data_IF_092632844832
#
_entry.id   IF_092632844832
#
_cell.length_a   1.000
_cell.length_b   1.000
_cell.length_c   1.000
_cell.angle_alpha   90.00
_cell.angle_beta   90.00
_cell.angle_gamma   90.00
#
_symmetry.space_group_name_H-M   'P 1'
#
loop_
_entity.id
_entity.type
_entity.pdbx_description
1 polymer ?
#
# COMPACT_ATOMS: atom_id res chain seq x y z
N UNK A 1 -1.49 23.83 -30.66
CA UNK A 1 -1.93 23.26 -29.54
C UNK A 1 -1.68 21.90 -29.92
N UNK A 2 -0.80 20.97 -29.47
CA UNK A 2 -0.91 19.34 -29.45
C UNK A 2 -2.56 18.43 -29.37
N UNK A 3 -2.35 17.46 -30.36
CA UNK A 3 -3.53 16.84 -29.59
C UNK A 3 -4.13 16.57 -28.59
N UNK A 4 -3.17 16.10 -27.59
CA UNK A 4 -3.23 15.63 -26.49
C UNK A 4 -3.69 16.87 -25.38
N UNK A 5 -2.78 18.02 -25.95
CA UNK A 5 -3.08 19.12 -25.02
C UNK A 5 -4.38 19.62 -25.51
N UNK A 6 -5.25 19.67 -26.17
CA UNK A 6 -6.37 19.79 -27.06
C UNK A 6 -7.58 18.77 -25.79
N UNK A 7 -7.06 17.51 -26.13
CA UNK A 7 -8.13 16.63 -25.25
C UNK A 7 -8.24 16.67 -23.76
N UNK A 8 -6.69 16.77 -23.67
CA UNK A 8 -6.58 17.16 -22.12
C UNK A 8 -7.96 18.32 -21.44
N UNK A 9 -7.83 19.52 -22.12
CA UNK A 9 -8.38 20.54 -22.16
C UNK A 9 -9.97 20.14 -22.30
N UNK A 10 -10.37 20.02 -23.00
CA UNK A 10 -12.04 19.75 -23.42
C UNK A 10 -12.47 18.38 -23.30
N UNK A 11 -11.78 17.56 -23.22
CA UNK A 11 -12.23 15.51 -22.82
C UNK A 11 -11.03 15.04 -21.59
N UNK A 12 -11.18 15.78 -20.60
CA UNK A 12 -10.64 15.28 -19.26
C UNK A 12 -10.65 14.08 -19.29
N UNK A 13 -11.51 13.51 -19.18
CA UNK A 13 -12.59 11.86 -18.60
C UNK A 13 -11.60 11.26 -19.82
N UNK A 14 -11.71 11.44 -20.79
CA UNK A 14 -11.42 10.71 -22.09
C UNK A 14 -9.75 10.35 -21.34
N UNK A 15 -8.83 11.07 -22.02
CA UNK A 15 -7.67 11.45 -21.42
C UNK A 15 -7.51 10.26 -20.69
N UNK A 16 -7.88 10.69 -19.32
CA UNK A 16 -7.94 9.66 -18.02
C UNK A 16 -8.34 8.15 -17.97
N UNK A 17 -9.25 8.01 -18.84
CA UNK A 17 -9.93 6.42 -19.70
C UNK A 17 -8.17 5.79 -20.11
N UNK A 18 -7.86 6.71 -21.30
CA UNK A 18 -6.40 6.28 -21.63
C UNK A 18 -5.39 6.05 -21.59
N UNK A 19 -5.45 6.91 -20.41
CA UNK A 19 -3.94 6.97 -19.11
C UNK A 19 -4.18 5.47 -17.62
N UNK A 20 -5.32 5.01 -17.87
CA UNK A 20 -5.82 4.38 -16.77
C UNK A 20 -5.59 2.80 -17.84
N UNK A 21 -6.26 2.77 -18.46
CA UNK A 21 -5.66 1.40 -19.71
C UNK A 21 -4.66 1.11 -20.13
N UNK A 22 -3.70 2.40 -20.21
CA UNK A 22 -2.14 2.52 -20.66
C UNK A 22 -1.63 2.16 -19.71
N UNK A 23 -1.68 2.56 -18.14
CA UNK A 23 -1.22 1.69 -16.85
C UNK A 23 -1.23 0.94 -16.60
N UNK A 24 -2.67 0.26 -16.83
CA UNK A 24 -3.42 -0.75 -16.87
C UNK A 24 -2.62 -2.26 -17.74
N UNK A 25 -1.90 -1.77 -18.84
CA UNK A 25 -1.90 -2.76 -19.44
C UNK A 25 -0.26 -2.98 -19.11
N UNK A 26 0.15 -1.77 -18.52
CA UNK A 26 1.74 -2.40 -17.71
C UNK A 26 1.44 -3.25 -16.97
N UNK A 27 0.64 -3.32 -16.09
CA UNK A 27 0.39 -4.28 -14.61
C UNK A 27 0.91 -5.64 -15.61
N UNK A 28 1.04 -6.36 -16.42
CA UNK A 28 1.28 -7.69 -17.02
C UNK A 28 3.03 -7.50 -17.21
N UNK A 29 4.05 -6.40 -17.09
CA UNK A 29 4.98 -6.27 -16.97
C UNK A 29 5.87 -7.13 -15.61
N UNK A 30 4.71 -6.86 -14.71
CA UNK A 30 5.21 -7.02 -13.28
C UNK A 30 5.13 -8.58 -12.78
N UNK A 31 4.38 -9.19 -13.86
CA UNK A 31 3.88 -10.82 -13.65
C UNK A 31 5.78 -11.69 -14.14
N UNK A 32 6.32 -12.51 -13.08
CA UNK A 32 7.61 -13.17 -13.45
C UNK A 32 7.66 -13.98 -14.44
N UNK A 33 6.53 -14.64 -14.87
CA UNK A 33 6.05 -15.46 -15.88
C UNK A 33 6.26 -15.14 -17.42
N UNK A 34 5.26 -14.13 -17.14
CA UNK A 34 4.72 -13.34 -18.87
C UNK A 34 5.41 -12.19 -18.87
N UNK A 35 5.92 -11.31 -18.04
CA UNK A 35 6.09 -10.46 -18.22
C UNK A 35 7.89 -10.01 -18.93
N UNK A 36 8.52 -11.36 -18.47
CA UNK A 36 9.74 -10.71 -18.92
C UNK A 36 10.42 -10.07 -20.12
N UNK A 37 9.60 -10.60 -21.21
CA UNK A 37 9.71 -10.03 -22.37
C UNK A 37 9.51 -8.43 -22.61
N UNK A 38 8.39 -8.22 -22.12
CA UNK A 38 8.21 -6.55 -21.79
C UNK A 38 9.56 -6.33 -20.50
N UNK A 39 9.59 -6.97 -20.04
CA UNK A 39 10.30 -5.89 -18.57
C UNK A 39 12.19 -6.03 -19.52
N UNK A 40 12.46 -6.71 -20.33
CA UNK A 40 13.57 -6.47 -21.02
C UNK A 40 13.85 -6.01 -21.97
N UNK A 41 12.49 -5.30 -22.95
CA UNK A 41 12.24 -4.77 -24.05
C UNK A 41 12.43 -2.97 -23.17
N UNK A 42 11.28 -2.72 -22.39
CA UNK A 42 11.77 -1.48 -21.21
C UNK A 42 13.56 -1.26 -20.54
N UNK A 43 14.13 -2.55 -20.14
CA UNK A 43 15.02 -2.14 -19.81
C UNK A 43 16.10 -1.48 -20.73
N UNK A 44 16.07 -2.00 -21.88
CA UNK A 44 16.76 -1.93 -23.40
C UNK A 44 16.71 -0.49 -23.96
N UNK A 45 14.99 0.17 -23.70
CA UNK A 45 15.02 0.96 -24.03
C UNK A 45 15.67 2.30 -23.16
N UNK A 46 15.68 2.02 -21.54
CA UNK A 46 15.76 2.72 -20.64
C UNK A 46 17.21 2.92 -20.88
N UNK A 47 18.01 1.84 -21.38
CA UNK A 47 19.37 1.92 -21.18
C UNK A 47 19.89 2.43 -22.76
N UNK A 48 18.98 2.43 -23.54
CA UNK A 48 19.35 2.84 -25.06
C UNK A 48 19.69 4.69 -24.32
N UNK A 49 18.12 5.42 -23.90
CA UNK A 49 18.17 6.67 -23.53
C UNK A 49 19.09 7.10 -22.50
N UNK A 50 19.58 6.21 -21.42
CA UNK A 50 21.02 6.88 -20.86
C UNK A 50 22.09 7.10 -21.49
N UNK A 51 22.24 6.00 -22.54
CA UNK A 51 23.50 6.20 -23.49
C UNK A 51 23.81 7.41 -23.95
N UNK A 52 22.59 7.37 -24.71
CA UNK A 52 22.20 8.52 -25.48
C UNK A 52 22.73 9.95 -24.77
N UNK A 53 21.66 10.03 -23.49
CA UNK A 53 21.68 11.46 -22.76
C UNK A 53 23.06 11.66 -21.73
N UNK A 54 23.15 10.35 -21.03
CA UNK A 54 23.89 10.36 -20.13
C UNK A 54 25.93 10.89 -20.44
N UNK A 55 26.70 11.54 -19.99
CA UNK A 55 27.97 11.64 -20.04
C UNK A 55 28.45 9.64 -19.55
N UNK A 56 29.31 9.32 -20.67
CA UNK A 56 29.98 8.21 -20.41
C UNK A 56 30.53 7.84 -19.45
N UNK A 57 31.02 8.53 -18.87
CA UNK A 57 31.77 8.57 -17.52
C UNK A 57 30.73 8.21 -16.46
N UNK A 58 29.58 7.97 -16.40
CA UNK A 58 28.50 8.01 -15.56
C UNK A 58 28.19 6.89 -15.80
N UNK A 59 28.22 5.96 -17.37
CA UNK A 59 27.41 4.63 -17.93
C UNK A 59 27.45 3.73 -16.94
N UNK A 60 28.84 3.16 -16.32
CA UNK A 60 28.52 2.22 -15.17
C UNK A 60 27.98 2.09 -14.25
N UNK A 61 27.99 3.37 -13.78
CA UNK A 61 27.02 3.91 -12.65
C UNK A 61 25.71 4.11 -12.42
N UNK A 62 25.01 4.17 -13.72
CA UNK A 62 23.67 5.02 -14.28
C UNK A 62 22.78 3.31 -14.83
N UNK A 63 23.78 2.38 -15.21
CA UNK A 63 23.16 1.24 -16.03
C UNK A 63 23.44 -0.01 -15.06
N UNK A 64 21.79 -0.31 -14.60
CA UNK A 64 21.93 -1.30 -13.90
C UNK A 64 21.68 -2.60 -14.37
N UNK A 65 22.66 -3.52 -13.92
CA UNK A 65 22.17 -5.04 -14.66
C UNK A 65 20.63 -5.55 -14.29
N UNK A 66 20.34 -5.91 -15.58
CA UNK A 66 18.81 -6.32 -15.31
C UNK A 66 18.44 -7.61 -14.76
N UNK A 67 19.31 -8.36 -14.23
CA UNK A 67 19.30 -9.55 -14.01
C UNK A 67 18.88 -9.29 -11.99
N UNK A 68 20.09 -8.03 -11.82
CA UNK A 68 19.68 -7.67 -10.57
C UNK A 68 18.88 -6.89 -10.08
N UNK A 69 18.34 -5.89 -10.83
CA UNK A 69 17.20 -4.76 -11.10
C UNK A 69 16.56 -5.21 -12.05
N UNK A 70 16.13 -6.42 -11.85
CA UNK A 70 14.88 -6.61 -12.90
C UNK A 70 13.58 -5.06 -12.79
N UNK A 71 13.51 -4.52 -14.21
CA UNK A 71 12.29 -3.78 -14.40
C UNK A 71 11.09 -3.98 -13.87
N UNK A 72 10.45 -2.74 -12.95
CA UNK A 72 9.20 -3.10 -12.60
C UNK A 72 9.73 -3.49 -10.71
N UNK A 73 10.60 -4.03 -10.27
CA UNK A 73 11.00 -4.80 -8.89
C UNK A 73 10.92 -3.20 -8.49
N UNK A 74 11.48 -2.15 -8.78
CA UNK A 74 11.35 -0.59 -7.65
C UNK A 74 10.60 0.25 -9.00
N UNK A 75 10.08 0.89 -8.31
CA UNK A 75 8.66 1.93 -9.04
C UNK A 75 10.23 2.44 -9.90
N UNK A 76 9.85 3.13 -11.24
CA UNK A 76 9.91 3.74 -12.05
C UNK A 76 10.23 4.99 -12.24
N UNK A 77 11.23 5.59 -11.71
CA UNK A 77 11.34 7.31 -12.39
C UNK A 77 11.55 8.07 -13.69
N UNK A 78 10.69 8.71 -14.10
CA UNK A 78 11.01 9.34 -15.53
C UNK A 78 12.10 10.56 -15.82
N UNK A 79 12.93 10.18 -16.75
CA UNK A 79 14.24 11.14 -16.46
C UNK A 79 13.13 12.58 -17.27
N UNK A 80 13.29 13.62 -16.07
CA UNK A 80 12.76 15.23 -16.88
C UNK A 80 13.93 16.21 -16.97
N UNK A 81 15.28 15.96 -17.29
CA UNK A 81 16.25 16.26 -17.51
C UNK A 81 17.54 15.84 -16.61
N UNK A 82 17.24 15.02 -15.62
CA UNK A 82 18.33 14.56 -14.82
C UNK A 82 19.79 14.10 -15.43
N UNK A 83 19.50 13.23 -16.53
CA UNK A 83 20.54 12.88 -17.24
C UNK A 83 21.18 14.21 -17.78
N UNK A 84 20.41 14.78 -18.53
CA UNK A 84 21.07 16.12 -18.94
C UNK A 84 22.04 17.08 -17.92
N UNK A 85 21.76 16.54 -16.91
CA UNK A 85 22.21 17.88 -15.94
C UNK A 85 23.78 17.36 -15.53
N UNK A 86 23.64 16.21 -15.57
CA UNK A 86 25.42 15.51 -15.24
C UNK A 86 25.84 15.70 -16.28
N UNK A 87 25.87 16.70 -17.51
CA UNK A 87 27.12 17.19 -18.66
C UNK A 87 27.49 18.77 -17.60
N UNK A 88 27.06 19.03 -17.11
CA UNK A 88 27.19 20.16 -15.98
C UNK A 88 28.35 20.57 -15.29
N UNK A 89 29.30 21.40 -15.55
CA UNK A 89 30.98 21.32 -14.89
C UNK A 89 30.62 21.56 -13.58
N UNK A 90 30.02 21.77 -12.58
CA UNK A 90 29.56 22.06 -10.97
C UNK A 90 28.60 20.48 -10.82
N UNK A 91 28.59 19.30 -11.49
CA UNK A 91 27.53 18.58 -11.11
C UNK A 91 28.85 17.16 -11.09
N UNK A 92 28.59 16.49 -10.05
CA UNK A 92 29.89 15.15 -9.51
C UNK A 92 29.08 13.95 -8.87
N UNK A 93 28.68 12.86 -9.55
CA UNK A 93 27.93 11.57 -9.38
C UNK A 93 28.98 10.32 -9.20
N UNK A 94 28.94 10.46 -7.91
CA UNK A 94 29.77 9.20 -7.35
C UNK A 94 28.77 8.59 -6.70
N UNK A 95 29.13 7.13 -6.68
CA UNK A 95 28.95 5.47 -6.62
C UNK A 95 29.77 5.11 -4.87
N UNK A 96 29.00 6.04 -3.73
CA UNK A 96 30.17 5.85 -2.87
C UNK A 96 29.49 6.09 -1.80
N UNK A 97 29.41 5.15 -0.38
CA UNK A 97 28.18 5.63 0.91
C UNK A 97 28.92 6.82 1.52
N UNK A 98 27.99 7.33 2.20
CA UNK A 98 28.59 8.69 3.35
C UNK A 98 28.92 7.36 4.66
N UNK A 99 29.93 7.77 5.50
CA UNK A 99 30.32 7.18 6.69
C UNK A 99 30.35 8.27 7.44
N UNK A 100 30.51 9.44 7.59
CA UNK A 100 30.69 10.68 8.16
C UNK A 100 30.36 11.68 7.79
N UNK A 101 29.36 12.32 8.71
CA UNK A 101 29.17 13.90 8.31
C UNK A 101 29.93 15.03 9.54
N UNK A 102 30.94 15.85 9.08
CA UNK A 102 31.63 16.46 9.94
C UNK A 102 31.11 18.01 9.67
N UNK A 103 31.66 19.02 10.57
CA UNK A 103 31.09 20.27 10.47
C UNK A 103 30.94 21.21 9.24
N UNK A 104 31.79 20.64 8.31
CA UNK A 104 32.09 21.28 7.29
C UNK A 104 32.57 20.22 5.40
N UNK A 105 32.34 19.38 5.99
CA UNK A 105 32.75 17.93 5.09
C UNK A 105 31.45 17.03 5.36
N UNK A 106 31.77 15.99 4.35
CA UNK A 106 31.06 14.79 3.81
C UNK A 106 32.41 13.63 3.93
N UNK A 107 32.44 13.02 4.35
CA UNK A 107 33.51 11.54 4.38
C UNK A 107 32.45 10.56 3.77
N UNK A 108 32.86 10.22 2.51
CA UNK A 108 32.68 8.44 1.56
C UNK A 108 33.42 7.50 2.74
N UNK A 109 33.02 5.96 1.77
CA UNK A 109 33.76 5.01 2.58
C UNK A 109 35.04 4.81 1.70
N UNK A 110 35.43 5.35 0.82
CA UNK A 110 36.46 5.25 -0.01
C UNK A 110 37.89 6.54 0.52
N UNK A 111 37.04 7.12 1.51
CA UNK A 111 37.99 8.09 2.15
C UNK A 111 38.14 9.11 1.43
N UNK A 112 37.44 9.62 0.45
CA UNK A 112 37.12 10.96 0.11
C UNK A 112 36.41 12.03 1.14
N UNK A 113 36.87 12.78 1.31
CA UNK A 113 36.14 14.44 2.17
C UNK A 113 36.12 15.23 1.27
N UNK A 114 34.63 15.53 1.41
CA UNK A 114 33.80 16.55 0.45
C UNK A 114 33.53 18.08 1.38
N UNK A 115 33.98 18.96 0.88
CA UNK A 115 33.78 20.12 1.64
C UNK A 115 32.59 20.49 1.46
N UNK A 116 31.09 20.39 2.05
CA UNK A 116 29.57 20.68 1.64
C UNK A 116 29.13 21.75 2.60
N UNK A 117 28.61 23.15 2.06
CA UNK A 117 28.65 24.27 2.87
C UNK A 117 26.47 23.58 3.30
N UNK A 118 26.23 22.78 2.55
CA UNK A 118 24.66 22.14 2.47
C UNK A 118 24.58 20.99 2.12
N UNK A 119 23.98 19.83 2.61
CA UNK A 119 23.61 18.56 2.80
C UNK A 119 21.60 18.53 2.47
N UNK A 120 21.80 17.66 1.61
CA UNK A 120 20.52 17.28 1.31
C UNK A 120 20.22 15.82 1.57
N UNK A 121 19.32 15.77 2.55
CA UNK A 121 19.10 13.86 2.59
C UNK A 121 17.69 13.31 1.58
N UNK A 122 18.22 12.58 0.59
CA UNK A 122 17.29 11.84 -0.14
C UNK A 122 17.02 10.88 -0.13
N UNK A 123 16.90 10.43 1.23
CA UNK A 123 16.91 8.92 2.24
C UNK A 123 15.87 7.77 1.64
N UNK A 124 14.88 8.82 0.94
CA UNK A 124 13.52 7.99 1.19
C UNK A 124 12.25 7.84 2.66
N UNK A 125 12.16 6.71 3.14
CA UNK A 125 11.05 6.81 3.79
C UNK A 125 11.00 5.51 4.17
N UNK A 126 10.41 5.41 5.69
CA UNK A 126 9.80 3.89 6.61
C UNK A 126 8.73 3.67 6.46
N UNK A 127 8.91 2.24 5.93
CA UNK A 127 7.49 1.83 5.76
C UNK A 127 7.00 1.19 7.55
N UNK A 128 7.86 1.25 8.68
CA UNK A 128 7.36 0.88 9.63
C UNK A 128 6.96 2.10 10.77
N UNK A 129 6.75 3.31 9.72
CA UNK A 129 5.97 4.51 10.71
C UNK A 129 4.57 5.01 9.82
N UNK A 130 4.22 4.07 9.01
CA UNK A 130 3.64 4.26 7.68
C UNK A 130 2.04 4.26 9.12
N UNK A 131 1.68 5.30 9.74
CA UNK A 131 0.59 5.63 10.20
C UNK A 131 0.57 6.84 11.18
N UNK A 132 2.38 7.34 11.19
CA UNK A 132 2.92 8.52 11.51
C UNK A 132 3.19 8.28 13.02
N UNK A 133 3.15 9.69 14.31
CA UNK A 133 3.26 9.39 14.84
C UNK A 133 1.75 8.96 16.36
N UNK A 134 0.86 8.86 15.42
CA UNK A 134 -0.22 8.39 16.36
C UNK A 134 -0.17 7.07 16.68
N UNK A 135 -0.55 6.70 17.64
CA UNK A 135 -0.60 5.74 18.66
C UNK A 135 -2.21 5.56 18.92
N UNK A 136 -2.84 4.17 18.21
CA UNK A 136 -3.91 3.80 17.81
C UNK A 136 -3.87 2.67 18.89
N UNK A 137 -5.40 2.79 19.53
CA UNK A 137 -5.44 1.67 20.87
C UNK A 137 -6.86 1.13 20.22
N UNK A 138 -6.62 -0.38 20.75
CA UNK A 138 -8.07 -1.12 20.13
C UNK A 138 -8.27 -1.69 21.25
N UNK A 139 -9.17 -2.80 20.99
CA UNK A 139 -9.87 -3.50 22.21
C UNK A 139 -8.51 -3.81 23.26
N UNK A 140 -9.52 -3.23 24.13
CA UNK A 140 -8.30 -3.84 25.82
C UNK A 140 -7.33 -2.81 26.06
N UNK A 141 -7.07 -1.93 25.18
CA UNK A 141 -6.17 -0.79 25.43
C UNK A 141 -5.27 -1.48 24.79
N UNK A 142 -4.87 -2.17 23.77
CA UNK A 142 -3.76 -2.69 22.91
C UNK A 142 -3.67 -2.00 21.91
N UNK A 143 -2.05 -1.54 21.66
CA UNK A 143 -1.32 -0.92 20.70
C UNK A 143 -1.44 -1.10 19.35
N UNK A 144 -1.97 -0.88 17.86
CA UNK A 144 -2.02 -1.04 16.55
C UNK A 144 -0.32 -2.01 16.67
N UNK A 145 0.16 -1.26 16.82
CA UNK A 145 1.49 -1.44 16.19
C UNK A 145 2.02 -2.69 17.00
N UNK A 146 1.87 -2.51 18.14
CA UNK A 146 2.44 -4.08 19.16
C UNK A 146 1.51 -5.38 18.59
N UNK A 147 0.12 -5.02 18.56
CA UNK A 147 -0.62 -6.01 18.22
C UNK A 147 -0.30 -7.22 16.84
N UNK A 148 -0.10 -6.20 15.63
CA UNK A 148 0.36 -6.46 14.52
C UNK A 148 1.31 -7.12 14.62
N UNK A 149 2.63 -6.84 15.27
CA UNK A 149 3.38 -7.64 15.36
C UNK A 149 3.39 -9.28 16.31
N UNK A 150 2.45 -8.95 17.44
CA UNK A 150 2.44 -10.14 18.06
C UNK A 150 1.47 -11.22 17.52
N UNK A 151 0.25 -10.65 16.92
CA UNK A 151 -0.67 -11.84 16.63
C UNK A 151 -0.87 -11.82 15.49
N UNK A 152 -0.33 -11.15 14.64
CA UNK A 152 -0.15 -11.52 12.89
C UNK A 152 1.28 -11.61 12.43
N UNK A 153 2.28 -11.29 13.07
CA UNK A 153 3.56 -11.43 13.33
C UNK A 153 4.36 -10.48 11.72
N UNK A 154 3.14 -10.18 10.76
CA UNK A 154 3.61 -9.01 9.61
C UNK A 154 2.23 -8.55 9.43
N UNK A 155 2.97 -6.94 8.93
CA UNK A 155 1.46 -5.94 8.48
C UNK A 155 0.39 -7.03 8.01
N UNK A 156 -0.88 -6.65 8.44
CA UNK A 156 -1.88 -7.09 7.85
C UNK A 156 -3.03 -5.96 8.50
N UNK A 157 -3.78 -6.16 6.78
CA UNK A 157 -5.11 -5.26 6.79
C UNK A 157 -6.23 -5.95 6.19
N UNK A 158 -7.76 -5.63 6.42
CA UNK A 158 -8.74 -6.32 5.93
C UNK A 158 -9.21 -5.31 4.84
N UNK A 159 -9.38 -5.74 3.18
CA UNK A 159 -9.54 -4.95 1.98
C UNK A 159 -8.51 -3.06 2.32
N UNK A 160 -7.34 -3.95 2.77
CA UNK A 160 -6.33 -2.64 2.80
C UNK A 160 -6.67 -1.34 3.80
N UNK A 161 -7.98 -1.61 5.00
CA UNK A 161 -8.64 -0.66 4.94
C UNK A 161 -8.98 -0.79 6.27
N UNK A 162 -9.06 -1.87 7.08
CA UNK A 162 -9.84 -2.21 8.14
C UNK A 162 -9.05 -3.43 8.89
N UNK A 163 -9.38 -3.44 10.50
CA UNK A 163 -8.39 -4.11 11.21
C UNK A 163 -8.88 -4.95 12.50
N UNK A 164 -8.75 -6.23 12.32
CA UNK A 164 -9.63 -6.96 13.52
C UNK A 164 -9.36 -6.29 14.79
N UNK A 165 -10.20 -6.55 16.00
CA UNK A 165 -9.91 -5.48 17.62
C UNK A 165 -9.67 -4.29 17.31
N UNK A 166 -9.96 -3.46 16.12
CA UNK A 166 -10.01 -1.87 15.95
C UNK A 166 -10.97 -1.52 15.23
N UNK A 167 -12.20 -1.85 16.28
CA UNK A 167 -13.48 -1.03 15.64
C UNK A 167 -13.51 0.17 15.20
N UNK A 168 -14.29 0.69 14.02
CA UNK A 168 -14.34 1.81 13.86
C UNK A 168 -13.43 2.41 13.00
N UNK A 169 -12.25 1.56 12.96
CA UNK A 169 -10.81 2.63 12.47
C UNK A 169 -10.81 1.89 10.60
N UNK A 170 -10.22 3.33 10.34
CA UNK A 170 -10.70 2.97 8.61
C UNK A 170 -8.88 3.60 8.42
N UNK A 171 -8.52 3.12 7.79
CA UNK A 171 -6.70 3.23 7.16
C UNK A 171 -6.81 3.36 5.98
N UNK A 172 -6.53 4.73 5.30
CA UNK A 172 -7.01 5.19 3.92
C UNK A 172 -5.36 5.11 3.67
N UNK A 173 -5.38 4.85 2.59
CA UNK A 173 -3.69 4.52 1.89
C UNK A 173 -2.65 4.07 3.11
N UNK A 174 -2.87 3.84 4.38
CA UNK A 174 -2.10 3.68 5.61
C UNK A 174 -2.12 2.13 6.12
N UNK A 175 -2.84 1.53 5.17
CA UNK A 175 -3.15 -0.14 5.46
C UNK A 175 -2.71 -0.49 4.66
N UNK A 176 -2.30 -1.77 4.84
CA UNK A 176 -1.11 -2.45 4.10
C UNK A 176 -1.76 -3.01 3.10
N UNK A 177 -1.42 -3.59 1.64
CA UNK A 177 -1.50 -3.61 0.31
C UNK A 177 -2.42 -2.56 -0.47
N UNK A 178 -2.19 -1.31 -0.11
CA UNK A 178 -2.95 -0.22 -0.50
C UNK A 178 -2.36 0.32 -1.72
N UNK A 179 -0.90 0.74 -1.68
CA UNK A 179 -0.20 1.39 -2.64
C UNK A 179 -0.14 0.10 -4.21
N UNK A 180 0.47 0.72 -4.84
CA UNK A 180 0.26 0.26 -6.41
C UNK A 180 1.66 0.18 -7.15
N UNK A 181 2.61 -0.56 -7.71
CA UNK A 181 3.60 -0.20 -8.42
C UNK A 181 3.23 0.57 -10.15
N UNK A 182 1.94 0.70 -10.63
CA UNK A 182 1.99 0.96 -11.88
C UNK A 182 0.84 1.89 -12.30
N UNK A 183 -0.07 2.28 -11.18
CA UNK A 183 -1.25 2.98 -11.56
C UNK A 183 -1.00 4.59 -9.94
N UNK A 184 -1.97 5.44 -10.07
CA UNK A 184 -2.25 6.14 -9.20
C UNK A 184 -2.95 5.68 -7.70
N UNK A 185 -2.66 6.03 -6.62
CA UNK A 185 -2.72 5.59 -5.27
C UNK A 185 -3.84 6.87 -4.91
N UNK A 186 -4.42 8.01 -5.53
CA UNK A 186 -4.99 8.33 -5.13
C UNK A 186 -6.24 7.84 -5.70
N UNK A 187 -6.25 7.09 -6.85
CA UNK A 187 -7.63 6.33 -7.10
C UNK A 187 -7.85 4.76 -5.90
N UNK A 188 -7.00 4.38 -5.71
CA UNK A 188 -7.08 3.12 -4.03
C UNK A 188 -7.54 4.02 -3.41
N UNK A 189 -7.27 5.55 -2.80
CA UNK A 189 -7.92 6.03 -1.76
C UNK A 189 -9.47 6.26 -1.91
N UNK A 190 -9.73 6.66 -3.02
CA UNK A 190 -11.01 6.97 -3.42
C UNK A 190 -11.84 5.80 -3.39
N UNK A 191 -11.25 4.44 -4.06
CA UNK A 191 -12.13 2.97 -3.99
C UNK A 191 -12.43 2.84 -2.20
N UNK A 192 -11.20 3.29 -1.74
CA UNK A 192 -11.60 2.70 -0.26
C UNK A 192 -12.18 3.54 0.55
N UNK A 193 -12.62 4.97 0.07
CA UNK A 193 -13.61 5.88 1.08
C UNK A 193 -14.64 5.35 -0.05
N UNK A 194 -14.86 5.30 -1.00
CA UNK A 194 -15.98 4.60 -1.10
C UNK A 194 -16.91 2.99 -0.39
N UNK A 195 -15.42 2.27 -0.31
CA UNK A 195 -16.10 1.10 0.39
C UNK A 195 -16.22 1.35 2.02
N UNK A 196 -15.48 2.79 2.26
CA UNK A 196 -15.68 2.67 3.56
C UNK A 196 -16.92 3.15 4.16
N UNK A 197 -17.71 3.89 3.09
CA UNK A 197 -19.06 4.68 3.20
C UNK A 197 -20.06 3.74 2.94
N UNK A 198 -19.64 2.53 2.03
CA UNK A 198 -20.70 1.79 2.30
C UNK A 198 -20.91 1.00 3.22
N UNK A 199 -19.63 0.19 3.87
CA UNK A 199 -19.94 -0.98 5.07
C UNK A 199 -19.89 0.65 6.47
N UNK A 200 -19.74 1.56 6.33
CA UNK A 200 -20.23 2.09 7.80
C UNK A 200 -21.39 3.27 6.87
N UNK A 201 -22.86 2.64 6.26
CA UNK A 201 -23.65 3.27 5.94
C UNK A 201 -24.38 4.02 6.97
N UNK A 202 -24.57 2.58 7.64
CA UNK A 202 -25.66 2.59 8.90
C UNK A 202 -24.92 3.42 10.07
N UNK A 203 -23.95 3.46 10.32
CA UNK A 203 -23.00 3.65 11.67
C UNK A 203 -23.34 5.47 11.41
N UNK A 204 -22.44 5.65 9.95
CA UNK A 204 -22.95 7.28 9.35
C UNK A 204 -23.84 7.89 9.44
N UNK A 205 -25.05 7.14 8.90
CA UNK A 205 -26.38 7.74 9.49
C UNK A 205 -27.36 7.90 10.47
N UNK A 206 -26.75 7.08 11.35
CA UNK A 206 -26.93 6.70 12.84
C UNK A 206 -26.80 8.57 13.46
N UNK A 207 -27.69 9.21 13.57
CA UNK A 207 -27.72 10.80 14.17
C UNK A 207 -27.71 10.81 15.74
N UNK A 208 -27.56 9.66 16.48
CA UNK A 208 -27.43 9.35 17.79
C UNK A 208 -25.86 10.29 17.55
N UNK A 209 -25.57 11.86 17.95
CA UNK A 209 -24.64 12.52 18.58
C UNK A 209 -24.96 12.04 20.19
N UNK A 210 -23.66 11.82 20.43
CA UNK A 210 -23.47 11.48 21.92
C UNK A 210 -23.86 12.97 22.92
N UNK A 211 -24.75 12.73 23.77
CA UNK A 211 -24.76 13.78 24.67
C UNK A 211 -23.63 14.66 25.07
N UNK A 212 -23.69 15.88 25.75
CA UNK A 212 -22.41 16.74 26.44
C UNK A 212 -22.44 15.98 27.21
N UNK A 213 -22.67 15.19 28.02
CA UNK A 213 -21.91 14.54 29.32
C UNK A 213 -21.58 12.79 28.59
N UNK A 214 -21.55 12.85 27.68
CA UNK A 214 -20.75 11.99 27.40
C UNK A 214 -19.73 11.86 26.24
N UNK A 215 -19.34 13.43 25.78
CA UNK A 215 -18.12 14.36 25.61
C UNK A 215 -17.34 14.73 26.26
N UNK A 216 -18.07 14.64 28.32
CA UNK A 216 -16.78 14.92 28.61
C UNK A 216 -15.62 13.40 29.24
N UNK A 217 -14.54 14.22 28.80
CA UNK A 217 -13.30 13.07 29.56
C UNK A 217 -12.61 13.84 30.36
N UNK A 218 -12.69 13.20 32.06
CA UNK A 218 -11.67 12.91 32.87
C UNK A 218 -11.83 13.78 33.75
N UNK A 219 -12.98 13.98 34.29
CA UNK A 219 -13.51 14.37 35.75
C UNK A 219 -14.20 13.95 36.41
N UNK A 220 -13.99 13.11 37.42
CA UNK A 220 -14.86 12.33 38.45
C UNK A 220 -14.98 10.80 38.14
N UNK A 221 -15.79 10.21 39.24
CA UNK A 221 -16.64 8.94 39.21
C UNK A 221 -16.67 8.36 37.47
N UNK A 222 -16.33 9.00 36.37
CA UNK A 222 -16.56 8.79 35.10
C UNK A 222 -16.28 7.33 34.43
N UNK A 223 -15.25 6.79 35.38
CA UNK A 223 -15.39 5.06 34.66
C UNK A 223 -15.95 4.16 35.31
N UNK A 224 -17.30 4.95 35.85
CA UNK A 224 -18.38 4.00 36.53
C UNK A 224 -19.89 4.03 36.14
N UNK A 225 -19.48 5.06 34.84
CA UNK A 225 -20.76 5.76 33.82
C UNK A 225 -20.83 4.35 33.03
N UNK A 226 -22.45 3.66 33.06
CA UNK A 226 -22.52 2.97 31.63
C UNK A 226 -22.74 4.27 30.24
N UNK A 227 -21.46 3.97 29.85
CA UNK A 227 -21.38 4.63 28.57
C UNK A 227 -22.21 3.79 27.60
N UNK A 228 -22.92 4.50 26.56
CA UNK A 228 -23.69 4.44 25.36
C UNK A 228 -23.30 3.65 24.42
N UNK A 229 -23.14 2.40 24.08
CA UNK A 229 -23.13 1.42 23.42
C UNK A 229 -22.98 2.07 21.85
N UNK A 230 -21.67 2.42 21.06
CA UNK A 230 -22.02 3.07 19.94
C UNK A 230 -22.19 2.06 18.90
N UNK A 231 -22.60 2.00 17.58
CA UNK A 231 -22.56 1.25 16.59
C UNK A 231 -21.21 0.87 16.49
N UNK A 232 -20.74 -0.19 15.89
CA UNK A 232 -19.39 -0.49 15.35
C UNK A 232 -19.16 -1.80 14.60
N UNK A 233 -18.18 -1.77 13.57
CA UNK A 233 -18.02 -2.22 12.15
C UNK A 233 -16.82 -2.72 12.56
N UNK A 234 -16.23 -4.02 12.44
CA UNK A 234 -14.72 -4.59 12.04
C UNK A 234 -15.12 -5.89 11.58
N UNK A 235 -13.54 -6.01 10.88
CA UNK A 235 -13.73 -7.52 10.07
C UNK A 235 -13.53 -8.63 11.25
N UNK A 236 -14.41 -9.55 10.91
CA UNK A 236 -13.76 -10.80 11.36
C UNK A 236 -11.70 -11.17 11.47
N UNK A 237 -11.60 -11.08 12.33
CA UNK A 237 -10.11 -12.23 12.38
C UNK A 237 -9.77 -13.26 11.30
N UNK A 238 -10.65 -13.88 11.14
CA UNK A 238 -10.14 -15.21 10.09
C UNK A 238 -10.12 -14.51 8.70
N UNK A 239 -11.15 -13.41 8.78
CA UNK A 239 -11.43 -12.91 6.81
C UNK A 239 -9.72 -11.95 6.96
N UNK A 240 -9.54 -11.50 7.54
CA UNK A 240 -7.98 -10.57 7.67
C UNK A 240 -7.21 -11.48 7.18
N UNK A 241 -6.78 -13.02 8.10
CA UNK A 241 -5.59 -13.58 7.94
C UNK A 241 -6.06 -13.94 6.72
N UNK A 242 -7.22 -14.76 6.14
CA UNK A 242 -7.40 -14.98 5.03
C UNK A 242 -7.06 -14.59 4.02
N UNK A 243 -7.23 -13.13 3.80
CA UNK A 243 -6.95 -12.39 3.20
C UNK A 243 -5.15 -11.70 2.98
N UNK A 244 -4.70 -11.81 4.17
CA UNK A 244 -3.32 -11.59 4.23
C UNK A 244 -2.34 -12.49 3.70
N UNK A 245 -2.94 -14.20 4.04
CA UNK A 245 -2.35 -15.24 3.55
C UNK A 245 -2.55 -14.73 1.23
N UNK A 246 -3.94 -14.88 0.87
CA UNK A 246 -4.16 -15.22 0.02
C UNK A 246 -3.38 -13.66 -1.28
N UNK A 247 -2.69 -12.46 -0.39
CA UNK A 247 -2.06 -11.22 -0.84
C UNK A 247 -0.62 -11.88 -1.00
N UNK A 248 -0.31 -12.59 0.24
CA UNK A 248 1.34 -13.16 0.02
C UNK A 248 1.52 -13.84 -0.62
N UNK A 249 0.40 -15.10 -1.10
CA UNK A 249 0.62 -16.16 -2.11
C UNK A 249 0.78 -15.51 -3.55
N UNK A 250 -0.17 -14.57 -3.69
CA UNK A 250 -0.46 -13.90 -4.67
C UNK A 250 1.41 -13.22 -5.93
N UNK A 251 1.33 -12.45 -4.27
CA UNK A 251 2.32 -11.28 -4.54
C UNK A 251 3.64 -12.42 -5.09
N UNK A 252 3.96 -13.62 -4.87
CA UNK A 252 5.09 -14.09 -5.53
C UNK A 252 5.17 -14.37 -6.87
N UNK A 253 4.51 -14.15 -7.21
CA UNK A 253 4.29 -14.11 -8.96
C UNK A 253 4.82 -13.08 -9.80
N UNK A 254 5.20 -11.98 -8.76
CA UNK A 254 5.18 -10.77 -9.82
C UNK A 254 7.00 -10.35 -8.70
N UNK A 255 7.60 -9.69 -9.80
CA UNK A 255 9.06 -9.39 -10.09
C UNK A 255 8.80 -8.61 -8.43
N UNK A 256 8.10 -8.28 -7.68
CA UNK A 256 8.17 -7.22 -6.58
C UNK A 256 8.51 -8.26 -5.60
N UNK A 257 8.88 -9.85 -5.84
CA UNK A 257 9.42 -10.50 -4.61
C UNK A 257 10.33 -10.96 -5.22
N UNK A 258 11.37 -10.25 -6.21
CA UNK A 258 12.57 -10.43 -6.40
C UNK A 258 13.21 -9.66 -5.78
N UNK A 259 14.76 -10.01 -5.34
CA UNK A 259 15.48 -9.60 -4.20
C UNK A 259 16.19 -8.57 -4.69
N UNK A 260 15.70 -7.21 -5.27
CA UNK A 260 16.51 -5.93 -6.18
C UNK A 260 16.56 -4.83 -4.83
N UNK A 261 16.23 -5.37 -3.20
CA UNK A 261 16.50 -4.69 -1.67
C UNK A 261 14.95 -3.51 -2.34
N UNK A 262 14.21 -3.45 -2.53
CA UNK A 262 13.54 -2.58 -2.96
C UNK A 262 12.51 -2.19 -1.56
N UNK A 263 12.08 -1.01 -1.21
CA UNK A 263 11.42 -0.69 0.06
C UNK A 263 10.12 -1.43 0.42
N UNK A 264 9.58 -2.00 -1.00
CA UNK A 264 8.33 -2.95 -0.71
C UNK A 264 8.47 -3.81 0.23
N UNK A 265 9.99 -4.97 0.44
CA UNK A 265 9.99 -5.69 1.25
C UNK A 265 10.59 -5.41 2.37
N UNK A 266 9.92 -6.29 3.68
CA UNK A 266 10.55 -5.95 5.07
C UNK A 266 11.27 -7.02 4.85
N UNK A 267 12.08 -7.51 6.05
CA UNK A 267 13.14 -8.21 6.68
C UNK A 267 12.66 -9.42 6.78
N UNK A 268 11.63 -9.66 6.72
CA UNK A 268 11.18 -11.33 6.26
C UNK A 268 10.84 -11.62 5.01
N UNK A 269 10.96 -10.46 3.92
CA UNK A 269 10.63 -10.90 3.14
C UNK A 269 8.97 -10.78 2.00
N UNK A 270 8.33 -10.55 3.03
CA UNK A 270 6.64 -10.65 3.08
C UNK A 270 6.76 -8.88 2.42
N UNK A 271 5.59 -8.81 1.54
CA UNK A 271 5.18 -7.40 0.65
C UNK A 271 4.23 -6.84 1.35
N UNK A 272 4.01 -6.09 1.94
CA UNK A 272 2.89 -5.09 2.38
C UNK A 272 2.56 -3.99 2.19
N UNK A 273 3.01 -3.25 1.21
CA UNK A 273 2.72 -2.19 0.77
C UNK A 273 2.52 -2.34 -0.60
N UNK A 274 2.27 -2.76 -1.15
CA UNK A 274 1.87 -3.28 -2.66
C UNK A 274 0.59 -4.04 -2.86
N UNK A 275 -0.32 -3.44 -3.70
CA UNK A 275 -1.41 -4.91 -3.71
C UNK A 275 -1.18 -5.91 -4.58
N UNK A 276 -1.69 -6.90 -4.94
CA UNK A 276 -1.20 -8.23 -5.47
C UNK A 276 -1.83 -8.45 -7.08
N UNK A 277 -2.43 -7.16 -7.23
CA UNK A 277 -3.82 -7.44 -8.65
C UNK A 277 -3.53 -5.80 -9.09
N UNK A 278 -4.53 -5.92 -9.94
CA UNK A 278 -4.91 -4.30 -10.87
C UNK A 278 -5.85 -3.60 -10.33
N UNK A 279 -5.87 -2.22 -10.86
CA UNK A 279 -6.76 -1.50 -9.77
C UNK A 279 -7.88 -1.54 -10.51
N UNK A 280 -8.40 -2.37 -11.26
CA UNK A 280 -9.61 -2.41 -11.73
C UNK A 280 -10.31 -3.20 -10.81
N UNK A 281 -9.23 -4.49 -10.38
CA UNK A 281 -9.72 -5.72 -9.68
C UNK A 281 -9.56 -4.86 -8.01
N UNK A 282 -8.96 -4.21 -7.77
CA UNK A 282 -8.87 -3.83 -6.70
C UNK A 282 -9.92 -2.64 -6.41
N UNK A 283 -10.77 -2.03 -7.74
CA UNK A 283 -11.94 -1.64 -7.73
C UNK A 283 -13.57 -2.58 -7.66
N UNK A 284 -12.99 -3.32 -7.80
CA UNK A 284 -14.62 -4.43 -8.01
C UNK A 284 -14.30 -4.91 -6.57
N UNK A 285 -13.17 -5.07 -6.07
CA UNK A 285 -13.32 -5.65 -4.46
C UNK A 285 -13.37 -4.63 -3.80
N UNK A 286 -13.61 -3.59 -3.69
CA UNK A 286 -13.72 -1.90 -3.02
C UNK A 286 -15.23 -1.60 -3.48
N UNK A 287 -15.78 -1.96 -4.59
CA UNK A 287 -17.19 -1.57 -4.66
C UNK A 287 -17.91 -2.83 -4.55
N UNK A 288 -17.57 -3.99 -4.22
CA UNK A 288 -18.62 -4.82 -3.68
C UNK A 288 -18.27 -5.61 -2.10
N UNK A 289 -18.67 -5.32 -1.16
CA UNK A 289 -18.01 -5.38 0.37
C UNK A 289 -18.57 -7.05 0.42
N UNK A 290 -18.25 -7.97 0.93
CA UNK A 290 -18.15 -9.22 1.47
C UNK A 290 -18.95 -9.16 3.16
N UNK A 291 -19.91 -8.88 3.07
CA UNK A 291 -20.67 -8.52 4.30
C UNK A 291 -20.46 -9.57 5.45
N UNK A 292 -19.87 -11.07 5.09
CA UNK A 292 -20.07 -12.22 6.14
C UNK A 292 -18.63 -11.87 6.83
N UNK A 293 -18.03 -11.19 5.93
CA UNK A 293 -16.69 -10.67 6.89
C UNK A 293 -16.81 -9.75 7.85
N UNK A 294 -18.04 -9.38 8.02
CA UNK A 294 -17.68 -8.17 8.81
C UNK A 294 -18.80 -8.06 10.08
N UNK A 295 -18.02 -7.71 11.06
CA UNK A 295 -19.63 -7.92 12.17
C UNK A 295 -19.49 -6.59 12.75
N UNK A 296 -21.12 -6.24 12.77
CA UNK A 296 -21.87 -5.43 13.11
C UNK A 296 -22.45 -4.87 14.67
N UNK A 297 -22.08 -4.45 15.85
CA UNK A 297 -22.37 -4.37 16.71
C UNK A 297 -23.22 -3.31 17.39
N UNK A 298 -24.00 -3.00 17.98
CA UNK A 298 -25.01 -2.04 18.49
C UNK A 298 -25.15 -1.11 17.15
N UNK A 299 -25.73 -1.64 16.15
CA UNK A 299 -26.77 -0.64 15.31
C UNK A 299 -27.92 -0.07 16.21
N UNK A 300 -28.74 0.52 15.31
CA UNK A 300 -29.84 1.12 15.53
C UNK A 300 -30.69 0.29 15.28
N UNK A 301 -32.13 -0.32 16.17
CA UNK A 301 -33.17 -0.82 16.23
C UNK A 301 -32.87 -2.30 16.25
N UNK A 302 -31.70 -2.65 16.98
CA UNK A 302 -31.44 -4.14 17.20
C UNK A 302 -30.60 -4.71 16.00
N UNK A 303 -30.32 -4.16 14.86
CA UNK A 303 -30.36 -4.71 13.77
C UNK A 303 -28.51 -5.47 13.85
N UNK A 304 -28.26 -6.62 13.45
CA UNK A 304 -27.09 -7.56 13.44
C UNK A 304 -26.35 -7.14 12.04
N UNK A 305 -26.93 -6.77 11.49
CA UNK A 305 -26.47 -6.19 9.47
C UNK A 305 -26.57 -5.26 9.38
N UNK A 306 -26.14 -4.50 8.20
CA UNK A 306 -25.95 -3.30 7.50
C UNK A 306 -27.27 -3.27 6.59
N UNK A 307 -28.06 -2.42 6.06
CA UNK A 307 -28.54 -1.99 4.75
C UNK A 307 -28.09 -2.22 3.76
N UNK A 308 -28.48 -3.03 2.60
CA UNK A 308 -27.92 -3.44 1.17
C UNK A 308 -28.78 -3.09 0.40
N UNK A 309 -28.07 -2.25 -0.88
CA UNK A 309 -29.24 -2.28 -1.85
C UNK A 309 -28.65 -3.47 -2.71
N UNK A 310 -30.00 -3.30 -3.60
CA UNK A 310 -30.13 -4.41 -4.87
C UNK A 310 -28.59 -5.05 -5.33
N UNK A 311 -27.81 -3.73 -5.88
CA UNK A 311 -26.63 -4.24 -6.22
C UNK A 311 -25.66 -4.50 -5.64
N UNK A 312 -25.55 -4.30 -4.36
CA UNK A 312 -24.55 -4.93 -3.62
C UNK A 312 -25.12 -6.65 -2.89
N UNK A 313 -26.39 -6.81 -2.99
CA UNK A 313 -27.04 -7.83 -2.74
C UNK A 313 -26.64 -9.07 -4.09
N UNK A 314 -26.94 -8.23 -5.30
CA UNK A 314 -26.08 -9.17 -6.92
C UNK A 314 -25.09 -9.46 -6.55
N UNK A 315 -24.17 -8.51 -6.53
CA UNK A 315 -22.53 -8.69 -6.00
C UNK A 315 -22.08 -9.74 -5.06
N UNK A 316 -22.92 -9.84 -3.65
CA UNK A 316 -22.58 -10.69 -3.25
C UNK A 316 -23.17 -12.27 -3.55
N UNK A 317 -24.40 -12.02 -3.76
CA UNK A 317 -24.84 -13.56 -4.80
C UNK A 317 -23.41 -13.85 -6.41
N UNK A 318 -22.95 -13.28 -6.83
CA UNK A 318 -22.08 -13.47 -7.66
C UNK A 318 -20.52 -12.70 -7.03
N UNK A 319 -20.35 -13.67 -5.96
CA UNK A 319 -19.14 -13.57 -5.06
C UNK A 319 -18.02 -12.69 -5.34
N UNK A 320 -18.13 -10.77 -6.42
CA UNK A 320 -17.20 -10.11 -6.88
C UNK A 320 -16.53 -9.20 -5.78
N UNK A 321 -16.86 -9.66 -4.42
CA UNK A 321 -16.02 -9.33 -3.15
C UNK A 321 -15.04 -10.51 -3.05
N UNK A 322 -14.83 -11.20 -3.29
CA UNK A 322 -14.79 -12.59 -2.59
C UNK A 322 -12.81 -13.05 -3.05
N UNK A 323 -12.55 -13.12 -2.16
CA UNK A 323 -10.81 -13.96 -2.87
C UNK A 323 -11.02 -15.26 -2.65
N UNK A 324 -9.92 -15.91 -3.63
CA UNK A 324 -9.83 -17.57 -3.46
C UNK A 324 -9.22 -17.89 -2.29
N UNK A 325 -9.53 -19.11 -1.85
CA UNK A 325 -8.82 -20.16 -0.64
C UNK A 325 -7.45 -20.33 -0.74
N UNK A 326 -6.62 -19.78 0.58
CA UNK A 326 -5.21 -19.58 0.10
C UNK A 326 -4.84 -21.07 -0.36
N UNK A 327 -4.00 -21.25 -1.05
CA UNK A 327 -3.34 -22.93 -0.99
C UNK A 327 -2.62 -23.37 0.12
N UNK A 328 -1.89 -22.30 0.96
CA UNK A 328 -1.17 -22.48 2.26
C UNK A 328 0.34 -22.88 1.77
N UNK A 329 0.58 -22.46 0.39
CA UNK A 329 2.08 -23.02 0.53
C UNK A 329 2.93 -22.04 0.71
N UNK A 330 3.04 -21.43 1.36
CA UNK A 330 3.91 -20.70 2.13
C UNK A 330 4.58 -21.74 3.43
N UNK A 331 4.10 -23.00 3.74
CA UNK A 331 4.00 -23.54 4.84
C UNK A 331 3.44 -22.88 6.35
N UNK A 332 2.35 -21.81 6.32
CA UNK A 332 2.03 -21.04 7.16
C UNK A 332 0.48 -21.65 7.04
N UNK A 333 0.19 -22.28 7.96
CA UNK A 333 -1.13 -22.97 8.56
C UNK A 333 -2.17 -22.32 9.42
N UNK A 334 -3.70 -22.06 9.10
CA UNK A 334 -4.84 -21.62 9.66
C UNK A 334 -5.10 -22.87 10.97
N UNK A 335 -5.07 -22.35 12.38
CA UNK A 335 -5.56 -23.22 13.31
C UNK A 335 -6.11 -22.06 14.14
N UNK A 336 -7.39 -22.07 14.42
CA UNK A 336 -8.17 -21.13 15.13
C UNK A 336 -8.65 -20.17 15.07
N UNK A 337 -7.77 -19.33 13.64
CA UNK A 337 -7.64 -17.96 13.77
C UNK A 337 -6.13 -17.31 14.09
N UNK A 338 -5.13 -18.15 14.56
CA UNK A 338 -3.70 -17.56 14.73
C UNK A 338 -3.08 -18.22 13.65
N UNK A 339 -1.66 -18.09 12.81
CA UNK A 339 -0.97 -18.12 12.04
C UNK A 339 0.10 -19.34 12.84
N UNK A 340 -0.21 -20.52 12.73
CA UNK A 340 0.63 -21.63 12.98
C UNK A 340 2.08 -22.09 12.04
N UNK A 341 3.08 -21.59 12.40
CA UNK A 341 4.38 -21.96 11.50
C UNK A 341 4.42 -23.57 12.08
N UNK A 342 4.49 -24.96 11.02
CA UNK A 342 4.74 -26.21 11.07
C UNK A 342 6.61 -25.98 11.33
N UNK A 343 6.89 -25.28 11.88
CA UNK A 343 8.60 -25.32 12.73
C UNK A 343 9.05 -24.08 13.31
N UNK A 344 8.86 -24.55 14.39
CA UNK A 344 10.31 -24.20 15.55
C UNK A 344 10.74 -25.36 16.48
#
# INVERSE_FOLDING_TARGET
MGPFVFLRRYFPNVVRVIIIFYLESMFRAFRLDKGKSQRMANAAESRNHIIKTAPEKYHEILIPDPEKLPVGCKRRVFDFGYLKTLHRPNVDLKAANVTKINEHSVILDNGEELPADAIVLATGFSLEDTGGSLKFYGRDGRDLKRYMREEFREPSTYRSTMMADFPNLFLIMSGTNSTTGHSSVVYTAECQIEWMFRVARDIIRDRSRPSEDELTFGDGDDAQRPRRKFPTVEPKRQAQVKEMLWMQENMQQYVFSSKCGSWYQDKTGSISALYAGTQVDFWRRSHWPVWKDLVYSNLSDGKTSPTRTWSERLGEWLRLGDVAEPKTTLNRKMEGGRIIDPGL
#
